data_IF_503726251246
#
_entry.id   IF_503726251246
#
_cell.length_a   1.000
_cell.length_b   1.000
_cell.length_c   1.000
_cell.angle_alpha   90.00
_cell.angle_beta   90.00
_cell.angle_gamma   90.00
#
_symmetry.space_group_name_H-M   'P 1'
#
loop_
_entity.id
_entity.type
_entity.pdbx_description
1 polymer ?
#
# COMPACT_ATOMS: atom_id res chain seq x y z
N UNK A 1 -29.79 12.60 9.73
CA UNK A 1 -29.24 11.96 8.28
C UNK A 1 -28.57 10.42 8.64
N UNK A 2 -29.66 10.22 9.12
CA UNK A 2 -29.74 8.07 9.41
C UNK A 2 -30.32 7.65 8.48
N UNK A 3 -30.36 7.41 7.55
CA UNK A 3 -31.25 7.10 6.22
C UNK A 3 -29.99 5.61 5.46
N UNK A 4 -30.43 4.12 5.48
CA UNK A 4 -30.91 3.26 5.19
C UNK A 4 -29.56 3.35 3.78
N UNK A 5 -28.79 2.32 3.97
CA UNK A 5 -28.65 1.00 2.83
C UNK A 5 -26.96 0.43 4.09
N UNK A 6 -27.22 -0.10 4.85
CA UNK A 6 -25.94 -1.11 5.19
C UNK A 6 -25.33 -1.87 4.22
N UNK A 7 -25.73 -2.22 3.60
CA UNK A 7 -25.22 -3.27 2.62
C UNK A 7 -25.18 -3.19 1.29
N UNK A 8 -25.15 -1.75 0.88
CA UNK A 8 -25.55 -1.42 -0.40
C UNK A 8 -23.92 -0.81 -0.39
N UNK A 9 -23.12 -0.89 -1.97
CA UNK A 9 -21.67 -0.76 -1.91
C UNK A 9 -21.80 0.76 -1.65
N UNK A 10 -22.15 1.44 -1.46
CA UNK A 10 -21.91 3.06 -0.96
C UNK A 10 -21.95 3.16 0.48
N UNK A 11 -22.64 2.64 1.10
CA UNK A 11 -22.71 2.27 2.47
C UNK A 11 -21.76 1.38 3.46
N UNK A 12 -21.06 0.13 2.65
CA UNK A 12 -19.83 -0.79 2.82
C UNK A 12 -18.54 0.51 2.35
N UNK A 13 -18.75 1.97 1.63
CA UNK A 13 -17.86 2.07 1.40
C UNK A 13 -17.61 3.52 2.42
N UNK A 14 -18.74 4.04 3.10
CA UNK A 14 -18.81 5.22 4.13
C UNK A 14 -18.28 4.43 5.18
N UNK A 15 -19.14 3.15 5.83
CA UNK A 15 -18.55 2.49 6.98
C UNK A 15 -16.86 1.91 6.81
N UNK A 16 -16.61 1.55 6.04
CA UNK A 16 -14.91 1.81 5.31
C UNK A 16 -14.15 2.84 6.14
N UNK A 17 -15.05 4.16 5.32
CA UNK A 17 -13.92 5.37 5.64
C UNK A 17 -14.25 5.30 6.85
N UNK A 18 -15.45 5.62 7.52
CA UNK A 18 -15.76 5.68 9.35
C UNK A 18 -14.70 4.54 9.94
N UNK A 19 -14.34 3.91 9.90
CA UNK A 19 -13.77 2.70 10.52
C UNK A 19 -12.04 3.15 10.02
N UNK A 20 -11.64 3.81 9.34
CA UNK A 20 -9.82 4.54 9.05
C UNK A 20 -10.03 5.93 9.57
N UNK A 21 -11.27 6.87 10.03
CA UNK A 21 -10.97 7.90 10.07
C UNK A 21 -10.21 8.16 11.56
N UNK A 22 -10.01 7.31 12.63
CA UNK A 22 -9.20 7.55 13.44
C UNK A 22 -7.41 7.30 12.77
N UNK A 23 -6.96 6.29 12.09
CA UNK A 23 -6.35 6.88 11.54
C UNK A 23 -5.89 7.56 10.46
N UNK A 24 -6.77 8.01 9.66
CA UNK A 24 -6.21 9.50 9.24
C UNK A 24 -6.14 10.52 9.79
N UNK A 25 -6.62 10.73 11.02
CA UNK A 25 -6.47 12.06 12.19
C UNK A 25 -4.55 12.13 12.38
N UNK A 26 -4.03 10.67 12.29
CA UNK A 26 -2.67 10.96 12.45
C UNK A 26 -2.27 11.83 11.37
N UNK A 27 -2.46 12.07 10.33
CA UNK A 27 -1.61 12.64 9.34
C UNK A 27 -2.07 14.40 9.61
N UNK A 28 -2.52 14.85 10.28
CA UNK A 28 -3.37 16.02 10.98
C UNK A 28 -2.16 16.53 12.12
N UNK A 29 -1.69 15.61 13.12
CA UNK A 29 -0.92 15.36 14.12
C UNK A 29 0.95 15.45 13.65
N UNK A 30 1.11 14.52 12.32
CA UNK A 30 2.60 14.85 12.11
C UNK A 30 2.55 14.59 10.31
N UNK A 31 3.52 16.36 9.77
CA UNK A 31 3.38 16.91 8.93
C UNK A 31 4.70 16.05 7.91
N UNK A 32 5.49 14.76 8.55
CA UNK A 32 5.90 13.91 8.24
C UNK A 32 5.72 12.61 7.45
N UNK A 33 4.17 12.70 7.77
CA UNK A 33 3.65 11.83 6.98
C UNK A 33 2.94 11.93 5.87
N UNK A 34 3.05 11.65 4.28
CA UNK A 34 2.59 11.79 3.31
C UNK A 34 1.35 11.41 3.25
N UNK A 35 -0.04 12.18 2.93
CA UNK A 35 -1.17 11.47 2.63
C UNK A 35 -1.99 10.77 2.08
N UNK A 36 -0.83 10.83 0.51
CA UNK A 36 -0.74 9.58 -0.18
C UNK A 36 0.10 8.55 -0.18
N UNK A 37 0.25 7.61 -1.11
CA UNK A 37 0.90 6.30 -0.69
C UNK A 37 1.77 6.27 -2.14
N UNK A 38 1.56 7.42 -3.22
CA UNK A 38 2.89 7.03 -4.25
C UNK A 38 3.90 6.58 -4.23
N UNK A 39 4.93 7.29 -2.90
CA UNK A 39 5.84 6.04 -3.22
C UNK A 39 5.88 4.90 -2.87
N UNK A 40 4.62 4.23 -2.21
CA UNK A 40 4.79 2.90 -1.84
C UNK A 40 4.26 2.61 -3.38
N UNK A 41 3.08 3.04 -3.86
CA UNK A 41 2.74 2.39 -4.88
C UNK A 41 4.03 2.22 -6.09
N UNK A 42 4.47 3.71 -6.39
CA UNK A 42 5.91 3.50 -7.23
C UNK A 42 6.75 2.32 -6.75
N UNK A 43 7.15 2.05 -5.63
CA UNK A 43 7.80 0.90 -5.34
C UNK A 43 7.46 -0.59 -5.78
N UNK A 44 6.03 -0.82 -5.61
CA UNK A 44 5.26 -1.96 -5.52
C UNK A 44 5.07 -2.04 -7.19
N UNK A 45 5.29 -1.06 -7.98
CA UNK A 45 4.80 -1.35 -9.64
C UNK A 45 5.29 -2.18 -10.26
N UNK A 46 7.07 -2.28 -9.73
CA UNK A 46 8.08 -3.16 -10.43
C UNK A 46 7.44 -4.83 -10.77
N UNK A 47 7.31 -5.14 -9.21
CA UNK A 47 7.05 -6.47 -8.65
C UNK A 47 5.87 -6.91 -9.31
N UNK A 48 4.46 -5.46 -9.60
CA UNK A 48 3.25 -6.26 -9.97
C UNK A 48 2.78 -6.17 -11.39
N UNK A 49 3.95 -5.92 -11.91
CA UNK A 49 4.19 -5.93 -13.31
C UNK A 49 5.27 -7.07 -13.77
N UNK A 50 6.13 -7.57 -12.89
CA UNK A 50 7.17 -8.62 -13.24
C UNK A 50 6.85 -9.86 -12.54
N UNK A 51 5.59 -10.33 -11.58
CA UNK A 51 5.51 -11.26 -11.38
C UNK A 51 4.42 -11.98 -12.51
N UNK A 52 5.40 -12.99 -12.35
CA UNK A 52 4.59 -15.15 -13.57
C UNK A 52 3.85 -15.38 -12.44
N UNK A 53 4.34 -15.48 -11.20
CA UNK A 53 3.50 -16.53 -10.22
C UNK A 53 1.81 -16.50 -9.96
N UNK A 54 1.60 -17.48 -9.84
CA UNK A 54 0.54 -17.93 -10.38
C UNK A 54 -0.01 -18.75 -9.08
N UNK A 55 1.16 -19.02 -7.95
CA UNK A 55 1.55 -19.80 -7.14
C UNK A 55 1.70 -19.09 -5.74
N UNK A 56 1.19 -19.42 -4.56
CA UNK A 56 1.38 -18.31 -3.53
C UNK A 56 2.76 -18.45 -2.88
N UNK A 57 3.69 -19.83 -2.88
CA UNK A 57 4.78 -19.64 -2.96
C UNK A 57 5.91 -18.91 -3.61
N UNK A 58 5.83 -18.77 -4.77
CA UNK A 58 6.58 -18.10 -5.75
C UNK A 58 5.90 -16.65 -5.25
N UNK A 59 4.74 -16.34 -5.41
CA UNK A 59 4.67 -15.45 -4.85
C UNK A 59 5.36 -14.19 -3.37
N UNK A 60 5.28 -15.36 -2.45
CA UNK A 60 5.90 -15.14 -1.14
C UNK A 60 7.65 -14.94 -1.55
N UNK A 61 8.21 -16.07 -2.23
CA UNK A 61 9.90 -15.77 -2.66
C UNK A 61 9.99 -14.18 -3.57
N UNK A 62 8.90 -13.98 -4.61
CA UNK A 62 9.48 -13.31 -5.60
C UNK A 62 9.12 -11.81 -5.03
N UNK A 63 8.14 -11.61 -3.59
CA UNK A 63 8.16 -10.47 -2.80
C UNK A 63 9.27 -10.34 -1.71
N UNK A 64 9.76 -11.31 -1.27
CA UNK A 64 11.09 -11.27 -0.34
C UNK A 64 12.27 -10.96 -1.20
N UNK A 65 12.77 -11.03 -2.86
CA UNK A 65 13.62 -10.61 -3.49
C UNK A 65 13.32 -9.49 -3.89
N UNK A 66 12.52 -8.66 -4.39
CA UNK A 66 11.74 -7.57 -4.71
C UNK A 66 11.88 -6.45 -3.16
N UNK A 67 11.66 -7.30 -2.14
CA UNK A 67 12.04 -6.51 -0.79
C UNK A 67 13.39 -6.44 -0.70
N UNK A 68 14.39 -7.18 -0.32
CA UNK A 68 15.37 -6.95 -0.26
C UNK A 68 16.29 -5.94 -1.34
N UNK A 69 15.72 -5.70 -2.34
CA UNK A 69 16.47 -5.83 -3.51
C UNK A 69 16.07 -3.47 -3.42
N UNK A 70 14.46 -3.81 -3.06
CA UNK A 70 14.47 -2.10 -2.80
C UNK A 70 14.55 -1.66 -1.70
N UNK A 71 15.01 -2.51 -0.47
CA UNK A 71 15.65 -2.07 0.72
C UNK A 71 17.03 -1.88 0.12
N UNK A 72 17.59 -2.56 -0.24
CA UNK A 72 18.99 -1.97 -0.99
C UNK A 72 19.31 -0.73 -1.68
N UNK A 73 18.44 -0.76 -2.48
CA UNK A 73 18.74 0.61 -3.12
C UNK A 73 18.39 1.83 -2.32
N UNK A 74 17.14 1.85 -1.87
CA UNK A 74 17.07 2.93 -0.55
C UNK A 74 18.10 3.47 0.62
N UNK A 75 18.73 2.25 0.88
CA UNK A 75 20.26 3.04 1.45
C UNK A 75 21.17 2.96 0.52
N UNK A 76 21.31 3.19 -0.67
CA UNK A 76 22.58 3.60 -1.76
C UNK A 76 23.34 2.38 -1.88
N UNK A 77 22.84 0.95 -1.43
CA UNK A 77 23.81 -0.30 -1.35
C UNK A 77 23.92 -0.88 -2.64
N UNK A 78 22.99 -0.38 -4.05
CA UNK A 78 22.98 -0.66 -5.21
C UNK A 78 23.87 -0.06 -6.03
N UNK A 79 24.95 0.54 -6.15
CA UNK A 79 25.29 1.82 -7.19
C UNK A 79 25.36 0.89 -8.66
N UNK A 80 24.53 0.96 -9.00
CA UNK A 80 24.45 0.93 -10.87
C UNK A 80 24.62 1.83 -11.54
N UNK A 81 25.89 1.96 -11.90
CA UNK A 81 25.86 2.77 -13.31
C UNK A 81 25.41 2.95 -14.09
#
# INVERSE_FOLDING_TARGET
>A
MRDELPKSPLGRALEYAHKLLPSMRTFFESGALEIDNNAFERAIKPFVIGRNSNTLKCAKASALLYSIIETAKANNLIVEK
#
